data_IF_237967387614
#
_entry.id   IF_237967387614
#
_cell.length_a   1.000
_cell.length_b   1.000
_cell.length_c   1.000
_cell.angle_alpha   90.00
_cell.angle_beta   90.00
_cell.angle_gamma   90.00
#
_symmetry.space_group_name_H-M   'P 1'
#
loop_
_entity.id
_entity.type
_entity.pdbx_description
1 polymer ?
#
# COMPACT_ATOMS: atom_id res chain seq x y z
N UNK A 1 -73.52 31.65 -1.73
CA UNK A 1 -73.71 30.61 -2.78
C UNK A 1 -72.89 31.16 -3.65
N UNK A 2 -71.59 30.40 -3.68
CA UNK A 2 -70.62 31.46 -4.21
C UNK A 2 -69.84 29.74 -5.22
N UNK A 3 -69.65 29.58 -6.15
CA UNK A 3 -68.93 28.59 -7.33
C UNK A 3 -68.02 29.18 -7.26
N UNK A 4 -66.82 28.12 -7.45
CA UNK A 4 -65.36 27.81 -7.39
C UNK A 4 -64.85 27.85 -9.00
N UNK A 5 -63.93 29.00 -9.06
CA UNK A 5 -63.49 29.04 -10.55
C UNK A 5 -62.72 28.15 -10.79
N UNK A 6 -62.38 28.00 -12.14
CA UNK A 6 -61.98 27.13 -12.99
C UNK A 6 -60.16 27.18 -13.15
N UNK A 7 -59.58 26.11 -12.96
CA UNK A 7 -57.84 26.90 -13.00
C UNK A 7 -57.58 26.52 -14.96
N UNK A 8 -57.34 27.82 -15.35
CA UNK A 8 -56.36 27.37 -16.25
C UNK A 8 -55.42 26.81 -16.80
N UNK A 9 -55.70 25.66 -17.93
CA UNK A 9 -54.47 24.77 -17.94
C UNK A 9 -53.12 26.10 -18.45
N UNK A 10 -51.91 25.97 -18.40
CA UNK A 10 -50.36 26.63 -18.99
C UNK A 10 -50.07 25.48 -20.38
N UNK A 11 -50.27 26.73 -21.22
CA UNK A 11 -50.27 26.22 -22.84
C UNK A 11 -48.75 25.86 -23.16
N UNK A 12 -47.46 25.87 -22.15
CA UNK A 12 -46.30 25.63 -22.92
C UNK A 12 -45.91 23.87 -22.82
N UNK A 13 -46.06 23.35 -22.62
CA UNK A 13 -45.77 21.71 -22.70
C UNK A 13 -45.97 21.13 -23.95
N UNK A 14 -45.41 21.40 -25.06
CA UNK A 14 -45.06 20.36 -25.96
C UNK A 14 -44.35 18.90 -25.53
N UNK A 15 -45.79 18.21 -26.22
CA UNK A 15 -45.64 16.58 -25.85
C UNK A 15 -44.81 16.21 -27.38
N UNK A 16 -44.03 14.92 -26.93
CA UNK A 16 -43.23 13.96 -28.15
C UNK A 16 -43.83 13.93 -28.67
N UNK A 17 -43.11 14.41 -30.02
CA UNK A 17 -43.80 13.73 -31.07
C UNK A 17 -44.15 11.92 -31.55
N UNK A 18 -45.30 12.10 -32.62
CA UNK A 18 -45.75 10.94 -32.90
C UNK A 18 -44.32 9.91 -33.38
N UNK A 19 -44.69 8.56 -33.28
CA UNK A 19 -43.67 7.10 -34.03
C UNK A 19 -44.38 7.39 -35.60
N UNK A 20 -43.37 7.83 -36.42
CA UNK A 20 -43.33 7.86 -37.94
C UNK A 20 -43.71 6.29 -38.94
N UNK A 21 -44.81 6.13 -39.38
CA UNK A 21 -44.95 5.31 -40.43
C UNK A 21 -43.95 4.41 -41.18
N UNK A 22 -44.36 3.12 -41.13
CA UNK A 22 -43.24 2.05 -41.36
C UNK A 22 -43.22 1.94 -43.18
N UNK A 23 -42.23 1.81 -43.39
CA UNK A 23 -41.69 1.99 -44.95
C UNK A 23 -41.52 0.53 -44.49
N UNK A 24 -41.64 -0.98 -45.83
CA UNK A 24 -41.76 -2.40 -46.29
C UNK A 24 -40.32 -2.26 -46.58
N UNK A 25 -39.58 -3.28 -46.20
CA UNK A 25 -38.70 -4.29 -47.43
C UNK A 25 -37.20 -3.71 -47.98
N UNK A 26 -36.33 -4.08 -46.94
CA UNK A 26 -35.20 -4.13 -47.75
C UNK A 26 -34.30 -5.59 -47.36
N UNK A 27 -33.77 -6.42 -47.78
CA UNK A 27 -33.12 -7.83 -47.78
C UNK A 27 -31.77 -7.79 -47.17
N UNK A 28 -31.65 -8.92 -46.47
CA UNK A 28 -30.32 -8.98 -45.75
C UNK A 28 -28.99 -8.61 -47.37
N UNK A 29 -28.45 -7.59 -46.60
CA UNK A 29 -27.01 -7.33 -47.63
C UNK A 29 -26.18 -8.72 -46.95
N UNK A 30 -25.33 -9.28 -47.94
CA UNK A 30 -24.69 -10.31 -48.02
C UNK A 30 -23.10 -9.59 -46.94
N UNK A 31 -22.40 -10.28 -46.66
CA UNK A 31 -21.07 -9.71 -45.72
C UNK A 31 -20.28 -9.40 -46.99
N UNK A 32 -19.60 -7.90 -46.93
CA UNK A 32 -18.48 -8.08 -47.88
C UNK A 32 -17.13 -8.32 -46.92
N UNK A 33 -16.39 -8.99 -47.52
CA UNK A 33 -15.48 -9.13 -46.75
C UNK A 33 -14.39 -7.59 -46.51
N UNK A 34 -13.72 -7.66 -45.27
CA UNK A 34 -12.61 -6.24 -44.86
C UNK A 34 -11.62 -6.01 -45.62
N UNK A 35 -11.56 -5.24 -45.72
CA UNK A 35 -10.38 -5.07 -46.82
C UNK A 35 -9.38 -5.12 -45.57
N UNK A 36 -7.75 -4.55 -46.06
CA UNK A 36 -6.71 -4.59 -45.07
C UNK A 36 -6.56 -3.64 -44.20
N UNK A 37 -6.46 -3.75 -42.41
CA UNK A 37 -6.42 -2.70 -41.87
C UNK A 37 -4.90 -1.62 -42.25
N UNK A 38 -4.83 -0.92 -41.04
CA UNK A 38 -3.66 0.04 -41.18
C UNK A 38 -2.54 -0.98 -40.53
N UNK A 39 -1.54 -0.60 -41.51
CA UNK A 39 -0.49 -1.40 -40.90
C UNK A 39 0.73 -1.07 -40.29
N UNK A 40 0.73 -2.37 -38.87
CA UNK A 40 1.37 -1.94 -37.70
C UNK A 40 2.86 -0.83 -38.04
N UNK A 41 3.09 -0.31 -37.20
CA UNK A 41 4.75 0.28 -36.67
C UNK A 41 5.70 -0.34 -37.17
N UNK A 42 6.79 0.21 -37.82
CA UNK A 42 7.84 -0.39 -38.76
C UNK A 42 8.86 -1.00 -37.28
N UNK A 43 9.49 -2.12 -36.62
CA UNK A 43 10.21 -2.62 -35.77
C UNK A 43 11.42 -1.78 -36.02
N UNK A 44 11.91 -1.71 -34.95
CA UNK A 44 13.62 -0.82 -34.93
C UNK A 44 14.45 -1.72 -35.98
N UNK A 45 15.39 -1.06 -36.77
CA UNK A 45 16.50 -1.85 -37.26
C UNK A 45 17.50 -2.63 -36.37
N UNK A 46 17.34 -4.00 -36.40
CA UNK A 46 18.19 -4.77 -36.04
C UNK A 46 19.52 -4.30 -36.27
N UNK A 47 20.79 -4.22 -35.42
CA UNK A 47 21.91 -4.21 -35.72
C UNK A 47 22.60 -5.01 -35.94
N UNK A 48 22.80 -5.21 -37.64
CA UNK A 48 23.79 -5.99 -37.81
C UNK A 48 24.65 -7.10 -37.93
N UNK A 49 24.94 -8.40 -37.86
CA UNK A 49 25.72 -9.72 -37.59
C UNK A 49 26.72 -9.49 -38.52
N UNK A 50 27.71 -8.90 -38.08
CA UNK A 50 28.98 -8.86 -38.75
C UNK A 50 29.23 -10.49 -39.27
N UNK A 51 29.33 -10.82 -40.16
CA UNK A 51 29.78 -12.63 -40.49
C UNK A 51 31.25 -12.97 -40.40
N UNK A 52 32.34 -12.23 -39.71
CA UNK A 52 33.31 -12.12 -39.79
C UNK A 52 34.48 -12.10 -38.36
N UNK A 53 33.02 -12.16 -36.95
CA UNK A 53 33.98 -12.48 -36.00
C UNK A 53 33.88 -14.01 -35.11
N UNK A 54 34.95 -14.23 -34.88
CA UNK A 54 35.22 -15.79 -34.31
C UNK A 54 34.51 -15.63 -32.55
N UNK A 55 33.73 -16.76 -32.37
CA UNK A 55 32.62 -17.11 -31.43
C UNK A 55 33.65 -16.65 -30.14
N UNK A 56 34.20 -15.84 -29.66
CA UNK A 56 33.99 -15.52 -28.28
C UNK A 56 33.61 -15.90 -27.02
N UNK A 57 33.74 -17.07 -26.52
CA UNK A 57 33.62 -18.14 -25.77
C UNK A 57 33.22 -16.96 -24.25
N UNK A 58 31.70 -17.51 -24.23
CA UNK A 58 31.15 -16.63 -22.74
C UNK A 58 32.10 -17.02 -21.78
N UNK A 59 31.85 -16.33 -20.53
CA UNK A 59 32.83 -16.68 -19.44
C UNK A 59 32.11 -17.94 -18.92
N UNK A 60 32.51 -19.00 -19.04
CA UNK A 60 31.85 -19.99 -17.91
C UNK A 60 31.87 -19.75 -16.45
N UNK A 61 30.75 -19.18 -15.60
CA UNK A 61 30.47 -18.90 -14.46
C UNK A 61 30.68 -20.79 -13.74
N UNK A 62 32.10 -21.10 -13.63
CA UNK A 62 32.62 -22.16 -12.91
C UNK A 62 32.38 -21.70 -11.22
N UNK A 63 31.66 -22.76 -10.34
CA UNK A 63 31.76 -22.58 -9.09
C UNK A 63 32.84 -22.09 -8.82
N UNK A 64 32.67 -20.85 -8.07
CA UNK A 64 33.84 -20.27 -6.90
C UNK A 64 33.04 -20.24 -5.44
N UNK A 65 32.97 -21.50 -4.78
CA UNK A 65 32.69 -21.14 -3.38
C UNK A 65 32.99 -19.83 -2.98
N UNK A 66 32.73 -18.58 -2.81
CA UNK A 66 32.48 -17.89 -2.24
C UNK A 66 32.05 -17.47 -1.10
N UNK A 67 32.93 -18.49 0.06
CA UNK A 67 32.31 -18.57 1.29
C UNK A 67 32.69 -17.53 2.19
N UNK A 68 31.99 -16.34 2.43
CA UNK A 68 32.30 -15.10 3.22
C UNK A 68 31.97 -15.62 4.74
N UNK A 69 32.51 -16.57 5.18
CA UNK A 69 32.65 -17.55 6.63
C UNK A 69 33.69 -16.41 7.31
N UNK A 70 33.24 -15.37 8.25
CA UNK A 70 34.33 -14.74 9.09
C UNK A 70 34.27 -15.84 10.17
N UNK A 71 35.78 -16.33 9.55
CA UNK A 71 36.29 -17.22 11.30
C UNK A 71 36.52 -16.75 12.28
N UNK A 72 35.54 -17.27 13.59
CA UNK A 72 36.62 -16.25 14.72
C UNK A 72 37.66 -16.46 14.91
N UNK A 73 38.43 -15.80 15.97
CA UNK A 73 39.82 -15.78 15.97
C UNK A 73 40.05 -17.34 16.66
N UNK A 74 41.08 -18.13 16.49
CA UNK A 74 41.16 -19.54 16.91
C UNK A 74 42.06 -19.19 17.97
N UNK A 75 41.70 -19.45 19.27
CA UNK A 75 42.94 -19.50 20.33
C UNK A 75 43.54 -20.80 20.37
N UNK A 76 44.44 -20.33 19.82
CA UNK A 76 45.61 -21.32 19.50
C UNK A 76 45.78 -22.13 20.91
N UNK A 77 46.58 -24.22 20.59
CA UNK A 77 46.59 -24.67 21.47
C UNK A 77 47.97 -24.94 21.87
N UNK A 78 48.41 -24.22 23.54
CA UNK A 78 49.45 -24.30 23.71
C UNK A 78 50.16 -25.83 23.69
N UNK A 79 51.34 -25.32 23.14
CA UNK A 79 52.73 -26.51 23.09
C UNK A 79 53.52 -26.81 24.13
N UNK A 80 53.57 -28.20 24.23
CA UNK A 80 53.82 -28.94 25.75
C UNK A 80 55.30 -28.71 25.81
N UNK A 81 56.02 -28.24 27.19
CA UNK A 81 56.98 -28.97 27.74
C UNK A 81 58.51 -28.24 27.93
N UNK A 82 58.29 -27.81 28.52
CA UNK A 82 59.97 -27.58 29.64
C UNK A 82 59.85 -28.14 31.06
N UNK A 83 59.96 -28.76 31.98
CA UNK A 83 60.66 -28.91 33.32
C UNK A 83 61.67 -27.84 33.80
N UNK A 84 61.28 -27.43 34.82
CA UNK A 84 61.82 -26.82 36.44
C UNK A 84 62.47 -25.71 36.45
N UNK A 85 62.07 -25.29 37.56
CA UNK A 85 62.53 -24.22 38.09
C UNK A 85 61.90 -24.31 39.62
N UNK A 86 62.50 -24.00 40.98
CA UNK A 86 62.23 -24.67 41.98
C UNK A 86 60.80 -23.12 42.60
N UNK A 87 60.11 -23.58 43.48
CA UNK A 87 59.45 -22.27 44.47
C UNK A 87 59.99 -21.46 44.94
N UNK A 88 59.86 -19.94 44.76
CA UNK A 88 60.13 -18.69 45.32
C UNK A 88 59.03 -18.37 46.15
N UNK A 89 58.83 -18.53 47.37
CA UNK A 89 57.74 -18.33 48.58
C UNK A 89 57.80 -16.77 48.04
N UNK A 90 57.03 -15.95 47.87
CA UNK A 90 56.38 -14.35 47.82
C UNK A 90 55.18 -14.03 48.71
N UNK A 91 55.08 -13.50 49.53
CA UNK A 91 53.85 -12.80 50.40
C UNK A 91 53.01 -12.47 49.78
N UNK A 92 51.97 -12.73 48.84
CA UNK A 92 51.27 -12.36 48.09
C UNK A 92 50.16 -11.47 48.79
N UNK A 93 50.11 -10.15 49.27
CA UNK A 93 49.03 -9.19 49.35
C UNK A 93 47.93 -9.67 49.09
N UNK A 94 46.38 -9.88 49.79
CA UNK A 94 45.43 -10.00 49.37
C UNK A 94 45.15 -8.50 47.93
N UNK A 95 44.81 -9.52 47.04
CA UNK A 95 44.22 -8.63 46.36
C UNK A 95 42.51 -8.34 46.33
N UNK A 96 42.11 -6.65 47.10
CA UNK A 96 41.11 -6.52 46.21
C UNK A 96 39.86 -7.13 45.59
N UNK A 97 38.88 -7.72 45.43
CA UNK A 97 38.23 -8.33 45.00
C UNK A 97 37.95 -8.20 43.17
N UNK A 98 37.74 -8.82 42.41
CA UNK A 98 37.82 -8.51 41.24
C UNK A 98 36.30 -8.42 41.11
N UNK A 99 35.31 -7.24 40.88
CA UNK A 99 33.74 -6.81 40.84
C UNK A 99 33.64 -7.74 39.83
N UNK A 100 33.42 -8.52 40.30
CA UNK A 100 32.56 -9.55 39.46
C UNK A 100 31.11 -9.01 38.94
N UNK A 101 31.19 -7.85 37.06
CA UNK A 101 29.98 -7.35 36.93
C UNK A 101 28.92 -8.41 37.06
N UNK A 102 27.79 -8.06 37.23
CA UNK A 102 26.36 -9.12 37.47
C UNK A 102 26.27 -9.30 36.34
N UNK A 103 26.07 -10.84 36.17
CA UNK A 103 25.56 -11.36 34.97
C UNK A 103 24.73 -10.43 34.31
N UNK A 104 24.17 -10.22 33.01
CA UNK A 104 23.54 -9.78 32.25
C UNK A 104 21.95 -9.92 32.80
N UNK A 105 20.87 -9.56 33.28
CA UNK A 105 19.88 -9.77 33.52
C UNK A 105 19.56 -10.25 32.53
N UNK A 106 18.08 -11.28 32.87
CA UNK A 106 17.52 -11.74 31.40
C UNK A 106 16.54 -10.90 30.65
N UNK A 107 17.54 -10.31 29.36
CA UNK A 107 16.98 -9.45 28.56
C UNK A 107 15.30 -9.69 28.34
N UNK A 108 14.53 -8.59 28.58
CA UNK A 108 13.12 -8.59 28.67
C UNK A 108 13.37 -8.56 27.09
N UNK A 109 12.79 -9.55 26.40
CA UNK A 109 11.88 -10.00 25.28
C UNK A 109 11.21 -8.28 25.33
N UNK A 110 11.06 -7.92 24.61
CA UNK A 110 10.18 -7.00 23.89
C UNK A 110 9.26 -7.59 23.35
N UNK A 111 7.91 -8.07 23.78
CA UNK A 111 7.00 -8.34 23.07
C UNK A 111 6.67 -7.79 21.72
N UNK A 112 6.37 -8.26 20.78
CA UNK A 112 6.43 -7.36 19.53
C UNK A 112 4.96 -7.04 19.64
N UNK A 113 5.51 -5.15 19.55
CA UNK A 113 4.24 -4.35 19.78
C UNK A 113 3.04 -4.78 18.98
N UNK A 114 1.99 -4.84 19.46
CA UNK A 114 0.66 -5.27 18.37
C UNK A 114 0.18 -4.08 18.11
N UNK A 115 0.22 -3.42 16.60
CA UNK A 115 -0.36 -2.64 16.04
C UNK A 115 -2.25 -2.51 15.91
N UNK A 116 -2.51 -2.05 16.24
CA UNK A 116 -4.13 -1.66 15.72
C UNK A 116 -4.11 -0.65 15.07
N UNK A 117 -5.17 -0.90 13.68
CA UNK A 117 -6.06 0.36 12.87
C UNK A 117 -7.58 -0.17 13.30
N UNK A 118 -7.90 1.86 14.07
CA UNK A 118 -9.37 1.95 13.63
C UNK A 118 -9.67 2.52 12.98
N UNK A 119 -10.99 2.39 12.05
CA UNK A 119 -11.05 2.55 10.85
C UNK A 119 -12.90 3.36 10.95
N UNK A 120 -13.01 4.32 10.96
CA UNK A 120 -14.20 4.96 10.36
C UNK A 120 -14.33 6.22 9.48
N UNK A 121 -15.82 6.60 9.74
CA UNK A 121 -15.63 8.11 8.94
C UNK A 121 -15.55 9.28 9.93
N UNK A 122 -15.05 10.49 9.66
CA UNK A 122 -14.29 11.56 10.09
C UNK A 122 -14.51 12.75 9.25
N UNK A 123 -15.71 13.52 10.32
CA UNK A 123 -16.35 14.69 9.70
C UNK A 123 -15.42 15.68 9.43
N UNK A 124 -14.47 15.44 10.07
CA UNK A 124 -13.79 16.98 9.81
C UNK A 124 -12.68 17.01 8.77
N UNK A 125 -12.39 15.47 8.85
CA UNK A 125 -11.45 15.05 7.21
C UNK A 125 -12.59 15.33 6.07
N UNK A 126 -14.09 15.14 5.97
CA UNK A 126 -14.86 15.10 5.01
C UNK A 126 -14.92 16.46 4.81
N UNK A 127 -15.52 17.26 5.71
CA UNK A 127 -15.24 18.62 5.40
C UNK A 127 -14.72 19.69 5.18
N UNK A 128 -13.04 19.42 5.28
CA UNK A 128 -11.68 19.66 4.27
C UNK A 128 -11.91 19.14 3.34
N UNK A 129 -12.06 18.05 2.92
CA UNK A 129 -12.23 17.22 1.32
C UNK A 129 -13.23 18.08 0.62
N UNK A 130 -14.48 18.35 1.28
CA UNK A 130 -15.18 19.13 -0.12
C UNK A 130 -14.61 20.51 -0.33
N UNK A 131 -14.42 21.03 0.99
CA UNK A 131 -13.96 22.62 0.44
C UNK A 131 -12.57 22.16 -0.47
N UNK A 132 -11.76 21.38 -0.54
CA UNK A 132 -10.56 21.11 -1.51
C UNK A 132 -11.51 20.75 -3.21
N UNK A 133 -12.40 20.17 -3.24
CA UNK A 133 -12.86 19.15 -3.98
C UNK A 133 -14.00 20.00 -5.15
N UNK A 134 -14.34 21.26 -4.22
CA UNK A 134 -15.22 21.64 -4.72
C UNK A 134 -16.72 21.44 -5.26
N UNK A 135 -17.23 21.90 -6.40
CA UNK A 135 -18.36 21.09 -6.38
C UNK A 135 -18.28 19.93 -7.42
N UNK A 136 -17.47 19.30 -7.99
CA UNK A 136 -17.22 17.80 -7.99
C UNK A 136 -17.99 16.81 -6.79
N UNK A 137 -17.59 17.57 -5.40
CA UNK A 137 -18.13 16.83 -4.11
C UNK A 137 -19.59 17.09 -3.78
N UNK A 138 -20.21 17.14 -4.70
CA UNK A 138 -21.46 18.29 -3.94
C UNK A 138 -22.62 16.70 -3.59
N UNK A 139 -22.48 15.74 -4.54
CA UNK A 139 -23.06 15.02 -4.06
C UNK A 139 -22.72 13.64 -3.32
N UNK A 140 -21.35 14.15 -2.64
CA UNK A 140 -21.13 13.10 -1.58
C UNK A 140 -21.84 13.31 0.14
N UNK A 141 -21.94 12.41 0.64
CA UNK A 141 -22.73 12.39 1.88
C UNK A 141 -21.81 11.89 2.76
N UNK A 142 -21.80 12.68 3.88
CA UNK A 142 -21.17 11.42 5.04
C UNK A 142 -22.02 10.54 5.23
N UNK A 143 -21.55 9.27 5.74
CA UNK A 143 -23.06 8.41 6.36
C UNK A 143 -23.12 8.77 7.52
N UNK A 144 -24.76 8.32 7.85
CA UNK A 144 -25.65 8.92 9.09
C UNK A 144 -24.70 7.54 10.36
N UNK A 145 -24.56 6.86 9.86
CA UNK A 145 -24.31 5.72 10.55
C UNK A 145 -23.27 4.74 9.97
N UNK A 146 -21.93 4.70 11.01
CA UNK A 146 -21.02 4.06 10.05
C UNK A 146 -20.30 3.11 11.77
N UNK A 147 -20.28 1.93 12.18
CA UNK A 147 -20.19 1.55 13.40
C UNK A 147 -18.13 1.67 12.49
N UNK A 148 -17.53 1.66 14.09
CA UNK A 148 -16.01 1.36 13.38
C UNK A 148 -15.56 0.49 13.70
N UNK A 149 -14.61 0.12 13.02
CA UNK A 149 -13.60 -1.35 12.25
C UNK A 149 -12.83 -0.89 13.23
N UNK A 150 -12.70 -1.96 13.66
CA UNK A 150 -10.65 -2.55 14.30
C UNK A 150 -10.21 -3.59 13.42
N UNK A 151 -9.10 -3.31 13.10
CA UNK A 151 -7.87 -4.33 12.09
C UNK A 151 -6.19 -4.41 13.23
N UNK A 152 -6.35 -5.55 13.58
CA UNK A 152 -5.22 -5.96 14.18
C UNK A 152 -4.28 -6.07 12.60
N UNK A 153 -3.07 -4.84 13.01
CA UNK A 153 -2.09 -4.90 11.51
C UNK A 153 -0.93 -6.58 11.88
N UNK A 154 -0.74 -7.10 11.07
CA UNK A 154 -0.16 -8.59 11.19
C UNK A 154 0.33 -8.48 9.82
N UNK A 155 1.56 -9.48 9.38
CA UNK A 155 2.21 -9.74 8.57
C UNK A 155 3.45 -8.35 7.99
N UNK A 156 3.46 -8.41 7.11
CA UNK A 156 4.35 -7.50 6.48
C UNK A 156 3.71 -6.22 5.96
N UNK A 157 2.82 -6.61 5.36
CA UNK A 157 1.90 -5.48 4.66
C UNK A 157 0.29 -5.49 4.96
N UNK A 158 -0.45 -4.33 4.45
CA UNK A 158 -2.23 -4.22 4.90
C UNK A 158 -2.77 -3.45 3.42
N UNK A 159 -3.25 -4.20 2.93
CA UNK A 159 -3.37 -3.31 1.99
C UNK A 159 -4.77 -2.07 2.33
N UNK A 160 -5.26 -1.10 1.54
CA UNK A 160 -6.25 -0.02 1.68
C UNK A 160 -7.25 -0.18 0.33
N UNK A 161 -8.29 0.28 0.43
CA UNK A 161 -8.89 -0.08 -0.69
C UNK A 161 -10.32 -0.09 -1.05
N UNK A 162 -10.75 -0.77 -2.37
CA UNK A 162 -12.28 -1.51 -2.70
C UNK A 162 -12.13 -2.44 -3.78
N UNK A 163 -12.90 -3.12 -3.19
CA UNK A 163 -12.68 -4.60 -3.92
C UNK A 163 -13.24 -4.19 -5.40
N UNK A 164 -12.60 -5.57 -5.98
CA UNK A 164 -12.59 -4.85 -7.43
C UNK A 164 -13.31 -6.21 -8.04
N UNK A 165 -14.63 -6.02 -8.50
CA UNK A 165 -15.67 -7.23 -8.61
C UNK A 165 -14.93 -8.15 -10.07
N UNK A 166 -14.70 -7.48 -11.22
CA UNK A 166 -14.35 -7.97 -12.18
C UNK A 166 -13.11 -9.01 -11.96
N UNK A 167 -12.38 -8.63 -10.99
CA UNK A 167 -10.82 -9.67 -11.17
C UNK A 167 -10.86 -10.40 -9.50
N UNK A 168 -12.05 -10.15 -8.68
CA UNK A 168 -12.27 -10.85 -7.21
C UNK A 168 -11.25 -10.28 -6.22
N UNK A 169 -10.25 -9.55 -6.45
CA UNK A 169 -9.17 -8.95 -6.10
C UNK A 169 -9.94 -8.23 -4.79
N UNK A 170 -9.65 -8.36 -3.01
CA UNK A 170 -10.44 -8.06 -2.45
C UNK A 170 -8.88 -7.59 -0.99
N UNK A 171 -9.20 -5.92 -1.15
CA UNK A 171 -8.01 -5.59 -0.08
C UNK A 171 -8.10 -5.88 1.79
N UNK A 172 -7.28 -5.98 2.43
CA UNK A 172 -7.21 -6.19 3.50
C UNK A 172 -8.28 -5.26 4.17
N UNK A 173 -8.37 -4.25 4.09
CA UNK A 173 -9.32 -3.15 4.61
C UNK A 173 -9.88 -2.42 3.17
N UNK A 174 -11.33 -3.29 3.24
CA UNK A 174 -12.30 -3.08 2.07
C UNK A 174 -13.29 -2.26 1.94
N UNK A 175 -13.21 -0.91 1.93
CA UNK A 175 -14.09 0.51 1.75
C UNK A 175 -14.83 0.26 1.24
N UNK A 176 -15.59 -0.84 0.12
CA UNK A 176 -16.33 -0.91 -0.47
C UNK A 176 -17.89 -1.71 0.41
N UNK A 177 -17.71 -2.01 1.86
CA UNK A 177 -18.44 -2.36 2.36
C UNK A 177 -19.12 -1.73 3.26
N UNK A 178 -20.66 -1.54 2.57
CA UNK A 178 -21.39 -0.06 3.17
C UNK A 178 -20.93 0.16 5.03
N UNK A 179 -21.10 1.25 4.94
CA UNK A 179 -21.18 2.70 3.63
C UNK A 179 -19.96 2.94 2.92
N UNK A 180 -20.14 2.35 1.84
CA UNK A 180 -19.14 2.48 0.74
C UNK A 180 -18.62 3.84 1.04
N UNK A 181 -17.32 4.00 1.07
CA UNK A 181 -16.39 5.41 0.36
C UNK A 181 -16.50 5.63 -0.99
N UNK A 182 -16.85 6.44 -1.88
CA UNK A 182 -16.89 6.33 -3.44
C UNK A 182 -15.91 7.03 -3.90
N UNK A 183 -14.55 8.43 -2.72
CA UNK A 183 -13.79 8.74 -2.91
C UNK A 183 -12.34 7.81 -3.05
N UNK A 184 -12.18 6.56 -2.30
CA UNK A 184 -11.09 5.41 -1.92
C UNK A 184 -11.36 4.81 -3.59
N UNK A 185 -10.01 4.70 -3.92
CA UNK A 185 -9.45 4.12 -5.19
C UNK A 185 -9.57 1.93 -4.45
N UNK A 186 -9.72 1.31 -6.19
CA UNK A 186 -9.27 0.03 -5.93
C UNK A 186 -8.03 -0.30 -4.98
N UNK A 187 -7.22 0.27 -5.45
CA UNK A 187 -5.76 0.08 -4.70
C UNK A 187 -5.64 1.88 -4.41
N UNK A 188 -5.86 2.31 -2.91
CA UNK A 188 -5.72 3.40 -2.40
C UNK A 188 -4.35 3.17 -1.80
N UNK A 189 -3.90 2.18 -0.99
CA UNK A 189 -2.85 2.98 0.18
C UNK A 189 -2.49 1.56 0.54
N UNK A 190 -1.07 1.23 0.63
CA UNK A 190 -0.72 0.37 1.72
C UNK A 190 0.04 0.37 3.11
N UNK A 191 -0.32 0.00 4.13
CA UNK A 191 0.21 0.17 5.36
C UNK A 191 1.35 -1.30 4.95
N UNK A 192 2.74 -0.56 5.07
CA UNK A 192 4.17 -1.52 5.12
C UNK A 192 5.01 -1.53 6.96
N UNK A 193 5.05 -2.93 6.78
CA UNK A 193 5.65 -2.73 8.36
C UNK A 193 7.28 -2.55 8.26
N UNK A 194 7.79 -1.94 8.86
CA UNK A 194 9.13 -1.72 8.78
C UNK A 194 10.07 -2.57 9.81
N UNK A 195 11.03 -2.57 8.91
CA UNK A 195 12.25 -3.31 10.07
C UNK A 195 12.05 -3.64 11.55
N UNK A 196 12.00 -2.35 11.94
CA UNK A 196 11.88 -1.81 13.52
C UNK A 196 10.78 -2.16 14.35
N UNK A 197 9.61 -2.89 13.33
CA UNK A 197 8.82 -3.31 13.77
C UNK A 197 7.54 -2.05 13.62
N UNK A 198 7.66 -0.47 13.32
CA UNK A 198 6.89 0.03 13.33
C UNK A 198 5.86 0.05 11.65
N UNK A 199 4.85 1.17 11.20
CA UNK A 199 4.49 0.83 10.04
C UNK A 199 4.39 2.52 9.32
N UNK A 200 4.67 2.31 7.94
CA UNK A 200 4.59 3.21 7.20
C UNK A 200 3.25 2.83 6.23
N UNK A 201 2.52 4.50 5.74
CA UNK A 201 1.60 4.45 4.90
C UNK A 201 2.35 4.47 3.43
N UNK A 202 1.65 4.29 2.63
CA UNK A 202 2.30 4.51 1.03
C UNK A 202 1.14 4.45 0.23
N UNK A 203 0.19 5.55 -0.48
CA UNK A 203 -0.22 6.29 -1.39
C UNK A 203 0.37 5.55 -2.57
N UNK A 204 -0.66 4.60 -3.37
CA UNK A 204 -0.92 3.77 -4.46
C UNK A 204 -1.16 4.38 -5.83
N UNK A 205 -0.73 5.99 -5.59
CA UNK A 205 -1.26 6.76 -7.00
C UNK A 205 -2.80 6.80 -7.03
N UNK A 206 -3.44 6.78 -5.41
CA UNK A 206 -5.26 6.70 -5.48
C UNK A 206 -5.30 8.30 -6.63
N UNK A 207 -6.57 8.30 -6.73
CA UNK A 207 -7.25 9.34 -6.89
C UNK A 207 -7.17 10.78 -6.38
N UNK A 208 -8.17 10.56 -5.17
CA UNK A 208 -7.99 11.92 -4.08
C UNK A 208 -6.74 11.97 -3.25
N UNK A 209 -6.01 11.06 -3.21
CA UNK A 209 -4.66 11.02 -2.81
C UNK A 209 -4.80 10.44 -1.36
N UNK A 210 -3.91 10.53 -0.17
CA UNK A 210 -3.80 9.83 0.51
C UNK A 210 -2.86 11.45 2.06
N UNK A 211 -3.56 11.57 2.83
CA UNK A 211 -2.95 12.32 3.99
C UNK A 211 -2.85 11.81 5.20
N UNK A 212 -1.99 12.30 6.41
CA UNK A 212 -2.05 12.20 7.32
C UNK A 212 -1.69 13.11 8.43
N UNK A 213 -2.74 12.89 9.24
CA UNK A 213 -3.22 14.15 10.48
C UNK A 213 -3.63 15.37 10.05
N UNK A 214 -3.98 15.47 9.06
CA UNK A 214 -5.30 16.47 8.63
C UNK A 214 -4.20 17.42 8.07
N UNK A 215 -3.26 16.65 7.06
CA UNK A 215 -2.25 17.59 6.43
C UNK A 215 -2.75 17.74 4.43
N UNK A 216 -2.98 18.76 4.41
CA UNK A 216 -3.64 19.71 3.08
C UNK A 216 -3.07 19.07 1.82
N UNK A 217 -1.77 18.71 1.99
CA UNK A 217 -1.47 17.98 1.04
C UNK A 217 -0.84 16.32 1.21
N UNK A 218 -1.22 15.96 -0.08
CA UNK A 218 -1.52 14.27 -0.21
C UNK A 218 0.08 14.43 -0.16
N UNK A 219 0.28 12.46 0.44
CA UNK A 219 1.38 12.25 0.26
C UNK A 219 2.29 11.62 -1.10
N UNK A 220 3.19 12.30 -1.23
CA UNK A 220 4.14 11.39 -2.71
C UNK A 220 3.23 10.14 -2.68
N UNK A 221 3.17 9.74 -3.97
CA UNK A 221 2.81 8.23 -4.21
C UNK A 221 4.10 7.65 -3.99
N UNK A 222 3.62 6.09 -3.85
CA UNK A 222 4.70 5.16 -4.04
C UNK A 222 5.78 5.85 -3.01
N UNK A 223 5.96 6.77 -2.31
CA UNK A 223 6.62 6.99 -0.94
C UNK A 223 6.40 6.59 0.41
N UNK A 224 7.21 5.68 1.02
CA UNK A 224 6.85 5.28 2.75
C UNK A 224 6.83 6.71 3.41
N UNK A 225 5.85 6.78 4.02
CA UNK A 225 5.71 7.72 5.29
C UNK A 225 5.34 6.93 6.54
N UNK A 226 6.33 7.39 7.53
CA UNK A 226 6.37 6.99 8.94
C UNK A 226 5.40 7.10 9.30
N UNK A 227 4.46 6.06 10.67
CA UNK A 227 3.48 6.51 11.29
C UNK A 227 3.76 6.29 12.53
N UNK A 228 3.37 7.02 13.23
CA UNK A 228 4.16 7.11 15.20
C UNK A 228 2.19 6.15 15.48
N UNK A 229 2.25 6.08 16.98
CA UNK A 229 1.33 5.83 17.66
C UNK A 229 -0.14 6.94 18.07
N UNK A 230 -0.79 6.60 17.50
CA UNK A 230 -2.32 7.92 17.48
C UNK A 230 -2.37 8.59 15.85
N UNK A 231 -1.55 8.42 14.74
CA UNK A 231 -1.14 9.06 13.46
C UNK A 231 -3.15 8.39 13.13
N UNK A 232 -3.41 9.31 12.23
CA UNK A 232 -4.47 9.38 11.16
C UNK A 232 -3.87 9.35 10.03
N UNK A 233 -4.51 8.20 9.44
CA UNK A 233 -4.54 8.30 7.99
C UNK A 233 -5.82 8.27 7.30
N UNK A 234 -5.85 9.69 6.26
CA UNK A 234 -7.13 10.02 5.88
C UNK A 234 -6.94 9.41 3.88
N UNK A 235 -8.08 8.75 3.91
CA UNK A 235 -8.39 8.52 2.48
C UNK A 235 -9.47 8.24 2.02
N UNK A 236 -9.93 8.58 1.00
CA UNK A 236 -11.05 9.00 0.19
C UNK A 236 -11.84 9.49 0.59
N UNK A 237 -13.42 9.96 0.61
CA UNK A 237 -14.52 11.27 0.72
C UNK A 237 -14.59 11.55 2.38
N UNK A 238 -14.13 10.27 3.27
CA UNK A 238 -14.16 10.95 4.75
C UNK A 238 -13.84 9.60 5.57
N UNK A 239 -12.85 8.27 4.53
CA UNK A 239 -12.24 7.30 5.84
C UNK A 239 -11.51 7.99 6.62
N UNK A 240 -11.28 7.71 7.49
CA UNK A 240 -10.09 8.16 8.33
C UNK A 240 -9.70 6.70 8.83
N UNK A 241 -8.26 5.99 9.44
CA UNK A 241 -7.57 5.28 9.95
C UNK A 241 -6.86 5.75 11.15
N UNK A 242 -6.84 5.39 12.03
CA UNK A 242 -6.16 5.85 13.30
C UNK A 242 -5.06 4.77 13.26
N UNK A 243 -4.27 4.72 13.72
CA UNK A 243 -3.47 3.37 13.74
C UNK A 243 -2.39 3.90 15.37
N UNK A 244 -3.01 2.70 16.35
CA UNK A 244 -2.32 2.72 17.88
C UNK A 244 -1.65 1.82 18.03
N UNK A 245 -0.77 1.76 18.78
CA UNK A 245 0.46 0.86 19.32
C UNK A 245 -0.26 -0.04 20.60
N UNK A 246 -0.20 -0.87 20.71
CA UNK A 246 -1.19 -1.96 21.53
C UNK A 246 -0.35 -2.44 22.31
#
# INVERSE_FOLDING_TARGET
MNAPSAFGGDPSRQGPPPPGPGGPGGAPQAFQPAGPGPSAPPAPPGFGQDPNRPPQGGPSFGGGDDDWVISPPSSGPGGPGAPGAPPQGGYGYPQPGANQAPPPGPGYQQQPATWLATIGPDREYFMAMMHRSGPEAAGLNLPAYSPEQQRTLTGNQVTIGRRRHSTGDTPDIDLSVPPEDPGVSHQHAVLVQQPDGTWAVVDQNSTNGTTVNGSEEPIQPFVPVPLQDGDRVHVGAWTTITIRRG
#
